data_IF_194137551670
#
_entry.id   IF_194137551670
#
_cell.length_a   1.000
_cell.length_b   1.000
_cell.length_c   1.000
_cell.angle_alpha   90.00
_cell.angle_beta   90.00
_cell.angle_gamma   90.00
#
_symmetry.space_group_name_H-M   'P 1'
#
loop_
_entity.id
_entity.type
_entity.pdbx_description
1 polymer ?
#
# COMPACT_ATOMS: atom_id res chain seq x y z
N UNK A 1 -1.59 -16.93 -0.23
CA UNK A 1 -0.67 -16.21 -0.23
C UNK A 1 0.56 -16.08 0.42
N UNK A 2 1.86 -16.17 -0.27
CA UNK A 2 2.81 -15.30 0.74
C UNK A 2 3.43 -13.89 0.20
N UNK A 3 4.25 -13.21 1.35
CA UNK A 3 4.20 -12.14 0.85
C UNK A 3 5.23 -11.85 0.02
N UNK A 4 5.95 -12.19 -0.80
CA UNK A 4 7.04 -12.43 -2.06
C UNK A 4 5.89 -12.34 -2.82
N UNK A 5 4.99 -13.26 -2.99
CA UNK A 5 3.43 -13.44 -4.14
C UNK A 5 3.24 -11.84 -4.29
N UNK A 6 2.84 -11.64 -2.93
CA UNK A 6 2.17 -10.15 -2.68
C UNK A 6 2.88 -8.47 -3.40
N UNK A 7 4.17 -9.01 -2.79
CA UNK A 7 5.18 -8.11 -3.18
C UNK A 7 5.65 -7.87 -5.01
N UNK A 8 5.42 -8.95 -5.72
CA UNK A 8 5.40 -8.76 -6.99
C UNK A 8 4.17 -8.84 -7.78
N UNK A 9 3.04 -9.42 -7.11
CA UNK A 9 1.37 -8.38 -7.54
C UNK A 9 1.87 -6.84 -7.65
N UNK A 10 2.52 -6.11 -6.23
CA UNK A 10 2.00 -5.03 -6.12
C UNK A 10 3.32 -4.26 -7.12
N UNK A 11 4.45 -4.83 -7.37
CA UNK A 11 5.00 -4.03 -8.78
C UNK A 11 4.58 -4.47 -9.81
N UNK A 12 4.03 -5.58 -10.12
CA UNK A 12 3.37 -5.01 -11.51
C UNK A 12 2.68 -4.09 -11.81
N UNK A 13 1.67 -4.24 -10.48
CA UNK A 13 0.71 -3.21 -10.82
C UNK A 13 1.10 -1.68 -10.33
N UNK A 14 2.52 -1.92 -9.92
CA UNK A 14 3.24 -0.18 -10.36
C UNK A 14 3.97 0.41 -11.93
N UNK A 15 4.36 -0.73 -12.39
CA UNK A 15 4.91 -0.68 -14.11
C UNK A 15 3.57 -0.68 -14.47
N UNK A 16 2.57 -1.13 -14.25
CA UNK A 16 1.16 -1.46 -15.41
C UNK A 16 0.83 0.29 -14.98
N UNK A 17 1.50 1.52 -13.91
CA UNK A 17 0.44 2.44 -13.97
C UNK A 17 -0.63 2.67 -12.20
N UNK A 18 -0.71 0.96 -11.95
CA UNK A 18 -2.40 0.70 -11.27
C UNK A 18 -2.03 0.73 -10.01
N UNK A 19 -0.94 1.31 -9.41
CA UNK A 19 -0.85 1.83 -7.56
C UNK A 19 -0.48 3.09 -7.41
N UNK A 20 -1.24 3.29 -6.30
CA UNK A 20 -1.09 4.97 -5.84
C UNK A 20 -0.94 4.91 -4.60
N UNK A 21 -1.03 6.10 -3.92
CA UNK A 21 -0.87 6.04 -2.53
C UNK A 21 0.74 6.76 -1.88
N UNK A 22 0.85 7.51 -0.98
CA UNK A 22 2.18 7.73 -1.05
C UNK A 22 3.44 7.31 -0.40
N UNK A 23 3.03 5.18 -0.13
CA UNK A 23 4.03 4.53 -0.31
C UNK A 23 4.53 3.99 -2.02
N UNK A 24 3.71 3.73 -3.13
CA UNK A 24 3.93 3.47 -3.87
C UNK A 24 5.40 3.46 -4.70
N UNK A 25 5.57 4.72 -4.37
CA UNK A 25 7.39 5.28 -5.23
C UNK A 25 8.15 4.42 -4.32
N UNK A 26 7.87 4.29 -3.10
CA UNK A 26 9.20 4.08 -2.27
C UNK A 26 9.13 2.64 -1.89
N UNK A 27 8.27 1.93 -2.49
CA UNK A 27 8.38 0.12 -2.51
C UNK A 27 8.73 0.10 -3.87
N UNK A 28 8.62 0.70 -5.37
CA UNK A 28 9.51 0.25 -6.23
C UNK A 28 11.09 0.77 -6.18
N UNK A 29 11.37 2.00 -5.75
CA UNK A 29 12.43 1.76 -4.98
C UNK A 29 13.36 1.15 -4.48
N UNK A 30 12.89 0.47 -3.12
CA UNK A 30 12.97 -0.63 -1.99
C UNK A 30 13.65 -1.53 -2.76
N UNK A 31 12.97 -2.07 -3.31
CA UNK A 31 12.04 -3.24 -4.71
C UNK A 31 13.57 -3.54 -5.51
N UNK A 32 13.74 -3.04 -6.30
CA UNK A 32 14.56 -2.56 -7.41
C UNK A 32 15.94 -2.53 -6.83
N UNK A 33 16.19 -1.65 -5.57
CA UNK A 33 17.43 -1.43 -4.79
C UNK A 33 17.88 -3.22 -4.19
N UNK A 34 16.69 -3.88 -3.57
CA UNK A 34 17.00 -5.07 -3.38
C UNK A 34 17.50 -5.90 -4.04
N UNK A 35 16.64 -6.05 -5.75
CA UNK A 35 16.65 -6.72 -6.14
C UNK A 35 18.88 -6.37 -7.22
N UNK A 36 19.00 -4.88 -7.35
CA UNK A 36 20.48 -5.10 -7.56
C UNK A 36 21.55 -5.54 -6.52
N UNK A 37 21.37 -5.44 -4.97
CA UNK A 37 21.85 -5.75 -4.43
C UNK A 37 21.90 -7.78 -4.05
N UNK A 38 20.98 -8.34 -4.85
CA UNK A 38 20.83 -9.85 -4.55
C UNK A 38 21.45 -10.00 -5.62
N UNK A 39 22.11 -9.69 -6.90
CA UNK A 39 22.38 -9.68 -8.37
C UNK A 39 23.79 -9.68 -7.70
N UNK A 40 23.90 -8.26 -6.96
CA UNK A 40 25.36 -7.88 -6.41
C UNK A 40 25.99 -9.56 -6.31
N UNK A 41 25.23 -9.90 -4.74
CA UNK A 41 25.90 -10.48 -4.16
C UNK A 41 25.96 -12.60 -4.91
N UNK A 42 25.21 -12.53 -5.74
CA UNK A 42 25.58 -14.02 -6.89
C UNK A 42 26.70 -13.82 -7.83
N UNK A 43 26.64 -12.67 -7.89
CA UNK A 43 28.43 -12.46 -8.98
C UNK A 43 29.49 -12.35 -8.38
N UNK A 44 28.94 -12.29 -6.92
CA UNK A 44 30.69 -12.63 -5.93
C UNK A 44 30.80 -13.90 -5.64
N UNK A 45 29.68 -15.25 -5.95
CA UNK A 45 29.33 -15.92 -5.42
C UNK A 45 29.42 -16.80 -6.82
N UNK A 46 30.08 -17.11 -7.31
CA UNK A 46 30.20 -18.01 -8.84
C UNK A 46 29.23 -19.16 -8.83
N UNK A 47 27.99 -19.55 -8.50
CA UNK A 47 26.83 -20.22 -9.09
C UNK A 47 26.11 -20.00 -9.53
N UNK A 48 25.94 -20.34 -10.87
CA UNK A 48 24.94 -20.15 -11.72
C UNK A 48 23.40 -21.06 -11.22
N UNK A 49 22.56 -20.82 -10.55
CA UNK A 49 21.64 -21.33 -9.93
C UNK A 49 20.38 -20.79 -10.25
N UNK A 50 19.33 -21.18 -10.24
CA UNK A 50 17.95 -21.06 -10.06
C UNK A 50 17.68 -19.29 -9.71
N UNK A 51 16.99 -18.59 -10.32
CA UNK A 51 16.60 -17.39 -9.27
C UNK A 51 16.07 -17.78 -8.13
N UNK A 52 16.80 -18.14 -7.37
CA UNK A 52 16.25 -18.03 -5.65
C UNK A 52 16.06 -16.52 -5.46
N UNK A 53 14.61 -15.87 -5.09
CA UNK A 53 14.49 -14.83 -4.38
C UNK A 53 15.52 -14.24 -3.77
N UNK A 54 16.43 -13.81 -3.24
CA UNK A 54 17.44 -13.36 -2.63
C UNK A 54 17.08 -12.95 -1.29
N UNK A 55 18.35 -12.30 -0.24
CA UNK A 55 17.86 -12.34 1.04
C UNK A 55 17.29 -10.56 1.20
N UNK A 56 17.97 -9.67 0.26
CA UNK A 56 17.03 -8.47 0.30
C UNK A 56 16.20 -8.45 -0.26
N UNK A 57 15.20 -9.13 -0.73
CA UNK A 57 14.35 -8.95 -1.83
C UNK A 57 13.07 -9.62 -0.72
N UNK A 58 13.70 -10.72 -0.08
CA UNK A 58 12.79 -11.36 1.24
C UNK A 58 13.09 -10.62 2.58
N UNK A 59 14.27 -9.62 2.63
CA UNK A 59 13.58 -8.64 3.71
C UNK A 59 12.71 -7.58 3.12
N UNK A 60 12.52 -7.00 1.81
CA UNK A 60 11.22 -6.15 1.76
C UNK A 60 9.78 -7.12 1.83
N UNK A 61 9.78 -8.14 1.61
CA UNK A 61 8.54 -8.74 1.47
C UNK A 61 7.86 -8.85 2.74
N UNK A 62 8.86 -9.10 3.76
CA UNK A 62 8.74 -9.53 5.50
C UNK A 62 8.14 -8.20 6.25
N UNK A 63 8.12 -7.10 5.19
CA UNK A 63 7.49 -5.53 5.19
C UNK A 63 6.13 -5.42 4.64
N UNK A 64 5.92 -6.17 3.72
CA UNK A 64 4.60 -5.99 2.68
C UNK A 64 3.34 -6.93 4.08
N UNK A 65 2.57 -5.72 4.04
CA UNK A 65 1.00 -6.48 4.59
C UNK A 65 -0.12 -6.39 3.86
N UNK A 66 -0.87 -7.42 3.43
CA UNK A 66 -2.07 -7.00 2.91
C UNK A 66 -3.14 -6.59 3.83
N UNK A 67 -3.74 -5.54 3.32
CA UNK A 67 -5.23 -5.04 4.49
C UNK A 67 -6.28 -5.04 2.93
N UNK A 68 -7.63 -4.50 3.55
CA UNK A 68 -8.41 -4.43 2.79
C UNK A 68 -8.72 -3.27 1.67
N UNK A 69 -7.91 -2.63 1.86
CA UNK A 69 -7.95 -1.02 1.08
C UNK A 69 -6.92 -0.45 1.20
N UNK A 70 -6.04 -1.37 0.97
CA UNK A 70 -4.64 -0.79 0.70
C UNK A 70 -3.47 -2.13 0.98
N UNK A 71 -2.31 -2.31 0.77
CA UNK A 71 -1.59 -2.82 1.34
C UNK A 71 -0.15 -1.86 2.06
N UNK A 72 0.27 -2.06 2.87
CA UNK A 72 1.09 -1.88 4.04
C UNK A 72 2.32 -2.05 3.34
N UNK A 73 3.35 -1.33 3.12
CA UNK A 73 4.52 -1.33 2.93
C UNK A 73 5.57 -0.84 4.31
N UNK A 74 5.42 -1.65 5.24
CA UNK A 74 6.03 -1.16 6.89
C UNK A 74 7.29 -0.65 6.76
N UNK A 75 7.32 0.53 7.91
CA UNK A 75 8.31 1.26 7.98
C UNK A 75 7.97 2.10 8.97
N UNK A 76 8.19 2.14 10.44
CA UNK A 76 7.70 3.07 11.28
C UNK A 76 7.44 4.51 11.37
N UNK A 77 8.55 5.04 10.84
CA UNK A 77 9.13 6.23 10.39
C UNK A 77 8.15 6.94 9.52
N UNK A 78 7.38 6.55 8.97
CA UNK A 78 6.13 6.51 7.56
C UNK A 78 4.78 6.04 8.06
N UNK A 79 4.43 5.33 9.27
CA UNK A 79 3.13 4.74 9.48
C UNK A 79 2.37 6.04 10.19
N UNK A 80 1.55 6.83 9.76
CA UNK A 80 0.65 7.25 10.19
C UNK A 80 -0.47 6.46 11.02
N UNK A 81 -0.71 5.19 11.10
CA UNK A 81 -1.21 4.28 11.91
C UNK A 81 -1.00 4.04 13.38
N UNK A 82 0.43 4.40 13.13
CA UNK A 82 0.49 4.42 14.89
C UNK A 82 1.08 5.71 15.51
N UNK A 83 1.02 5.60 17.23
CA UNK A 83 1.51 6.95 17.93
C UNK A 83 3.01 6.61 18.09
N UNK A 84 3.67 7.69 18.57
CA UNK A 84 5.08 7.81 18.56
C UNK A 84 5.69 6.82 19.61
N UNK A 85 4.88 6.43 20.55
CA UNK A 85 5.34 5.12 21.61
C UNK A 85 5.33 3.98 21.22
N UNK A 86 4.02 3.78 20.42
CA UNK A 86 3.52 2.45 19.31
C UNK A 86 4.89 2.27 18.15
N UNK A 87 5.72 3.72 17.43
CA UNK A 87 6.39 3.56 16.10
C UNK A 87 7.51 3.31 17.31
N UNK A 88 7.90 3.70 18.40
CA UNK A 88 9.52 3.43 18.82
C UNK A 88 9.56 1.95 19.77
N UNK A 89 8.25 1.13 19.56
CA UNK A 89 8.33 -0.52 20.03
C UNK A 89 9.06 -0.86 18.97
N UNK A 90 10.49 -2.12 19.17
CA UNK A 90 11.31 -2.29 18.66
C UNK A 90 10.41 -3.90 17.80
N UNK A 91 9.50 -4.76 18.13
CA UNK A 91 8.79 -4.76 17.81
C UNK A 91 7.01 -4.67 16.50
N UNK A 92 7.35 -3.23 16.89
CA UNK A 92 6.27 -2.71 16.31
C UNK A 92 5.39 -3.01 15.16
N UNK A 93 4.50 -3.25 14.92
CA UNK A 93 3.77 -4.10 13.60
C UNK A 93 2.44 -3.05 13.02
N UNK A 94 2.17 -2.84 11.79
CA UNK A 94 1.09 -2.03 11.68
C UNK A 94 -0.51 -2.18 11.97
N UNK A 95 -1.24 -0.84 12.28
CA UNK A 95 -2.05 -0.69 12.56
C UNK A 95 -2.68 -0.80 11.19
N UNK A 96 -3.41 -1.72 10.11
CA UNK A 96 -3.89 -1.48 8.78
C UNK A 96 -5.16 -0.96 9.33
N UNK A 97 -6.01 -1.56 9.73
CA UNK A 97 -7.12 -1.06 9.81
C UNK A 97 -7.47 0.16 10.58
N UNK A 98 -6.28 1.08 10.85
CA UNK A 98 -6.69 2.21 11.05
C UNK A 98 -5.59 3.46 10.17
N UNK A 99 -5.32 2.90 9.13
CA UNK A 99 -4.84 3.32 7.76
C UNK A 99 -5.24 4.36 7.40
N UNK A 100 -3.93 5.89 6.72
CA UNK A 100 -5.51 6.53 6.24
C UNK A 100 -4.63 6.29 4.75
N UNK A 101 -4.94 5.56 4.07
CA UNK A 101 -4.36 4.93 2.39
C UNK A 101 -3.89 6.25 1.45
N UNK A 102 -4.89 6.99 1.55
CA UNK A 102 -4.41 8.60 1.09
C UNK A 102 -3.56 9.65 1.44
N UNK A 103 -2.77 8.94 2.36
CA UNK A 103 -2.09 9.91 3.36
C UNK A 103 -1.02 9.15 4.12
N UNK A 104 -0.97 7.77 4.60
CA UNK A 104 0.19 6.96 4.77
C UNK A 104 1.11 6.52 3.78
N UNK A 105 2.65 6.98 4.41
CA UNK A 105 3.57 7.30 3.76
C UNK A 105 3.89 5.72 3.80
N UNK A 106 3.12 5.06 4.16
CA UNK A 106 3.42 3.20 4.16
C UNK A 106 2.44 2.56 2.64
N UNK A 107 1.86 3.12 2.67
CA UNK A 107 0.41 2.83 2.27
C UNK A 107 0.35 2.93 0.74
N UNK A 108 0.20 2.00 -0.04
CA UNK A 108 0.05 1.40 -1.48
C UNK A 108 -1.29 0.72 -1.73
N UNK A 109 -2.23 1.72 -2.75
CA UNK A 109 -3.26 0.71 -3.11
C UNK A 109 -3.02 0.59 -4.62
N UNK A 110 -3.16 -0.93 -4.67
CA UNK A 110 -3.04 -1.71 -6.13
C UNK A 110 -4.35 -1.88 -6.63
N UNK A 111 -4.53 -2.23 -7.98
CA UNK A 111 -5.69 -2.19 -8.73
C UNK A 111 -6.90 -3.42 -8.08
N UNK A 112 -6.22 -4.48 -7.10
CA UNK A 112 -7.17 -5.03 -6.56
C UNK A 112 -8.24 -4.48 -5.54
N UNK A 113 -7.74 -3.29 -4.78
CA UNK A 113 -8.79 -2.17 -3.98
C UNK A 113 -9.56 -1.84 -4.69
N UNK A 114 -9.58 -1.60 -5.82
CA UNK A 114 -10.55 -0.39 -6.46
C UNK A 114 -12.01 -1.17 -6.45
N UNK A 115 -12.49 -2.32 -6.17
CA UNK A 115 -13.68 -2.38 -6.26
C UNK A 115 -14.41 -2.13 -4.83
N UNK A 116 -13.33 -2.52 -3.93
CA UNK A 116 -13.82 -2.12 -2.41
C UNK A 116 -14.12 -1.06 -2.47
N UNK A 117 -13.17 -0.33 -2.94
CA UNK A 117 -13.15 1.48 -3.33
C UNK A 117 -14.35 2.23 -3.49
N UNK A 118 -14.80 1.34 -4.41
CA UNK A 118 -16.20 1.89 -5.12
C UNK A 118 -17.18 1.50 -4.84
N UNK A 119 -17.05 -0.04 -3.76
CA UNK A 119 -18.24 -0.25 -2.71
C UNK A 119 -18.56 0.83 -1.66
N UNK A 120 -17.31 1.45 -1.15
CA UNK A 120 -17.06 2.52 0.09
C UNK A 120 -17.70 3.84 -0.61
N UNK A 121 -17.85 4.26 -1.57
CA UNK A 121 -17.96 5.36 -2.14
C UNK A 121 -19.43 5.45 -2.84
N UNK A 122 -19.93 4.31 -3.52
CA UNK A 122 -21.53 4.02 -3.63
C UNK A 122 -22.45 3.82 -2.38
N UNK A 123 -21.53 3.42 -0.94
CA UNK A 123 -22.23 3.61 0.13
C UNK A 123 -22.36 4.81 0.66
N UNK A 124 -21.26 5.80 0.70
CA UNK A 124 -20.94 7.13 1.23
C UNK A 124 -22.33 7.92 0.55
N UNK A 125 -22.49 7.68 -0.90
CA UNK A 125 -23.41 8.44 -1.74
C UNK A 125 -25.03 7.76 -1.42
N UNK A 126 -24.93 7.05 -1.61
CA UNK A 126 -25.94 6.78 -0.50
C UNK A 126 -27.30 6.97 0.68
N UNK A 127 -25.85 7.26 1.65
CA UNK A 127 -25.66 7.79 2.91
C UNK A 127 -25.83 9.40 2.70
N UNK A 128 -25.01 9.93 1.68
CA UNK A 128 -25.61 11.66 1.64
C UNK A 128 -27.25 11.63 1.12
N UNK A 129 -27.50 11.15 0.40
CA UNK A 129 -29.15 11.08 -0.29
C UNK A 129 -29.82 11.26 1.07
N UNK A 130 -29.72 10.39 1.79
CA UNK A 130 -30.45 10.13 3.26
C UNK A 130 -30.18 11.10 4.12
N UNK A 131 -28.99 11.84 3.76
CA UNK A 131 -28.40 13.01 5.64
C UNK A 131 -29.42 14.07 5.75
N UNK A 132 -29.87 13.85 7.22
CA UNK A 132 -30.89 14.70 7.70
C UNK A 132 -30.61 16.24 7.75
N UNK A 133 -29.10 16.81 7.76
CA UNK A 133 -28.86 18.13 8.12
C UNK A 133 -27.74 18.04 7.16
N UNK A 134 -27.24 19.65 7.21
CA UNK A 134 -26.81 19.88 6.89
C UNK A 134 -25.30 19.67 6.72
N UNK A 135 -24.73 19.80 7.95
CA UNK A 135 -23.34 19.19 8.35
C UNK A 135 -22.67 17.63 8.11
N UNK A 136 -23.62 16.97 8.12
CA UNK A 136 -24.11 15.46 7.74
C UNK A 136 -23.73 15.62 6.59
N UNK A 137 -24.47 16.27 5.71
CA UNK A 137 -24.40 16.01 4.07
C UNK A 137 -22.96 16.45 4.10
N UNK A 138 -22.31 17.91 4.31
CA UNK A 138 -21.08 18.17 3.92
C UNK A 138 -20.20 17.22 4.49
N UNK A 139 -20.32 16.32 5.89
CA UNK A 139 -19.08 15.45 5.80
C UNK A 139 -19.03 14.39 4.83
N UNK A 140 -20.10 13.84 4.25
CA UNK A 140 -20.54 12.50 3.44
C UNK A 140 -20.08 13.36 1.84
N UNK A 141 -20.20 14.14 1.68
CA UNK A 141 -19.52 14.79 0.60
C UNK A 141 -18.28 14.78 0.58
N UNK A 142 -17.38 15.53 1.68
CA UNK A 142 -16.00 15.49 1.43
C UNK A 142 -15.61 14.39 1.51
N UNK A 143 -16.39 13.14 2.45
CA UNK A 143 -15.83 11.95 2.14
C UNK A 143 -15.78 10.80 0.58
N UNK A 144 -17.22 11.24 -0.13
CA UNK A 144 -17.22 10.89 -1.82
C UNK A 144 -16.14 11.40 -2.19
N UNK A 145 -15.68 12.72 -1.88
CA UNK A 145 -14.91 13.19 -2.93
C UNK A 145 -13.60 12.94 -2.44
N UNK A 146 -13.13 12.39 -1.55
CA UNK A 146 -12.17 11.68 -1.00
C UNK A 146 -11.38 10.22 -1.45
N UNK A 147 -12.58 9.47 -1.90
CA UNK A 147 -12.64 8.22 -1.97
C UNK A 147 -12.83 8.17 -4.03
N UNK A 148 -13.30 9.06 -4.51
CA UNK A 148 -13.02 9.53 -5.89
C UNK A 148 -11.86 9.74 -5.82
N UNK A 149 -11.43 10.55 -5.51
CA UNK A 149 -9.31 10.88 -6.32
C UNK A 149 -9.07 9.90 -5.69
N UNK A 150 -9.25 8.65 -4.75
CA UNK A 150 -8.39 6.99 -4.53
C UNK A 150 -8.71 6.50 -5.72
N UNK A 151 -9.99 6.47 -6.17
CA UNK A 151 -10.08 5.81 -7.01
C UNK A 151 -9.93 6.12 -8.32
N UNK A 152 -9.94 7.48 -8.76
CA UNK A 152 -9.05 8.27 -9.90
C UNK A 152 -7.56 7.79 -10.10
N UNK A 153 -6.89 8.29 -9.18
CA UNK A 153 -5.17 7.92 -8.82
C UNK A 153 -5.39 6.16 -9.02
N UNK A 154 -6.07 5.60 -8.61
CA UNK A 154 -5.78 4.26 -9.23
C UNK A 154 -6.03 3.53 -10.83
N UNK A 155 -6.84 4.40 -11.29
CA UNK A 155 -7.20 4.23 -12.80
C UNK A 155 -6.76 4.48 -13.87
N UNK A 156 -5.56 5.26 -13.54
CA UNK A 156 -4.56 5.98 -14.27
C UNK A 156 -3.62 5.18 -14.96
N UNK A 157 -3.75 4.00 -15.77
CA UNK A 157 -3.13 3.47 -17.06
C UNK A 157 -2.75 4.38 -17.44
#
# INVERSE_FOLDING_TARGET
MRNIDLLEEIRQDARDGCVFGPGALSLIRDYDAAKAADIGAAMVDATPGEMVVGAAVKAVAKRVHAGTLNYCVFGTAKALCLTEEEAAEKDAEPRINMCAPDKCGCSVVGKCHVPVWQSLLDDVKALEKQAKTGPQKESLKKESVRYERIIESGISA
#
